data_IF_208869413499
#
_entry.id   IF_208869413499
#
_cell.length_a   1.000
_cell.length_b   1.000
_cell.length_c   1.000
_cell.angle_alpha   90.00
_cell.angle_beta   90.00
_cell.angle_gamma   90.00
#
_symmetry.space_group_name_H-M   'P 1'
#
loop_
_entity.id
_entity.type
_entity.pdbx_description
1 polymer ?
#
# COMPACT_ATOMS: atom_id res chain seq x y z
N UNK A 1 30.12 -36.46 61.19
CA UNK A 1 28.57 -37.36 60.86
C UNK A 1 27.88 -36.00 61.56
N UNK A 2 26.64 -35.68 60.54
CA UNK A 2 25.71 -34.68 60.96
C UNK A 2 25.86 -33.02 60.99
N UNK A 3 25.58 -32.39 60.45
CA UNK A 3 23.71 -32.19 60.15
C UNK A 3 23.56 -30.66 59.15
N UNK A 4 22.83 -30.78 58.24
CA UNK A 4 22.22 -29.80 57.52
C UNK A 4 21.56 -29.10 58.48
N UNK A 5 20.89 -27.68 58.46
CA UNK A 5 19.49 -26.93 58.33
C UNK A 5 20.20 -25.09 58.09
N UNK A 6 19.64 -24.59 57.74
CA UNK A 6 18.30 -24.49 56.83
C UNK A 6 18.52 -22.95 56.47
N UNK A 7 17.56 -23.02 55.23
CA UNK A 7 16.10 -21.89 54.93
C UNK A 7 16.42 -20.60 54.04
N UNK A 8 16.03 -20.22 53.31
CA UNK A 8 15.13 -19.72 52.39
C UNK A 8 15.44 -19.50 51.06
N UNK A 9 15.03 -20.37 50.08
CA UNK A 9 15.16 -19.42 48.34
C UNK A 9 13.26 -19.42 48.34
N UNK A 10 13.34 -17.82 48.28
CA UNK A 10 11.69 -17.74 47.60
C UNK A 10 11.48 -17.69 46.47
N UNK A 11 10.26 -18.98 46.35
CA UNK A 11 9.98 -19.37 45.21
C UNK A 11 8.91 -18.29 44.55
N UNK A 12 9.57 -17.26 43.74
CA UNK A 12 8.81 -16.44 43.09
C UNK A 12 8.01 -17.67 41.94
N UNK A 13 6.81 -17.86 42.26
CA UNK A 13 6.03 -18.05 41.11
C UNK A 13 6.17 -17.44 39.98
N UNK A 14 6.47 -17.78 39.21
CA UNK A 14 6.82 -17.02 37.64
C UNK A 14 5.28 -17.66 37.00
N UNK A 15 3.61 -17.24 37.14
CA UNK A 15 2.66 -17.56 36.25
C UNK A 15 3.47 -17.44 34.53
N UNK A 16 3.55 -18.74 34.32
CA UNK A 16 3.72 -19.13 33.12
C UNK A 16 2.14 -18.60 32.34
N UNK A 17 2.04 -17.83 31.92
CA UNK A 17 1.41 -17.32 31.09
C UNK A 17 1.98 -17.68 29.74
N UNK A 18 1.06 -18.92 29.40
CA UNK A 18 1.04 -19.61 27.82
C UNK A 18 0.92 -18.20 27.36
N UNK A 19 2.13 -17.79 25.97
CA UNK A 19 1.33 -17.49 24.86
C UNK A 19 0.42 -18.33 24.19
N UNK A 20 -0.59 -17.66 24.10
CA UNK A 20 -1.68 -18.93 23.48
C UNK A 20 -2.18 -18.11 21.64
N UNK A 21 -1.18 -17.07 21.13
CA UNK A 21 -1.20 -16.91 19.87
C UNK A 21 0.06 -17.19 19.10
N UNK A 22 0.32 -18.46 18.68
CA UNK A 22 1.52 -18.62 17.66
C UNK A 22 1.89 -18.08 16.64
N UNK A 23 0.79 -17.24 16.21
CA UNK A 23 0.86 -16.12 14.84
C UNK A 23 0.45 -15.04 15.24
N UNK A 24 0.85 -13.86 14.93
CA UNK A 24 0.40 -11.98 14.93
C UNK A 24 -0.71 -11.80 14.43
N UNK A 25 -1.53 -12.95 14.05
CA UNK A 25 -3.52 -12.57 13.69
C UNK A 25 -4.15 -12.80 15.17
N UNK A 26 -5.34 -11.94 15.54
CA UNK A 26 -5.95 -12.09 16.56
C UNK A 26 -7.45 -12.56 15.91
N UNK A 27 -8.65 -13.49 16.82
CA UNK A 27 -10.10 -13.45 16.24
C UNK A 27 -10.50 -11.34 16.13
N UNK A 28 -10.78 -11.23 15.05
CA UNK A 28 -11.66 -9.91 15.00
C UNK A 28 -13.23 -9.90 15.04
N UNK A 29 -14.06 -10.61 15.57
CA UNK A 29 -15.04 -10.61 16.04
C UNK A 29 -15.95 -11.58 15.41
N UNK A 30 -17.05 -11.80 15.61
CA UNK A 30 -18.05 -12.03 14.43
C UNK A 30 -19.25 -10.79 13.68
N UNK A 31 -19.34 -9.52 14.59
CA UNK A 31 -19.70 -8.83 13.80
C UNK A 31 -18.40 -7.90 13.35
N UNK A 32 -17.48 -8.49 12.76
CA UNK A 32 -16.18 -7.53 12.05
C UNK A 32 -16.92 -7.96 10.42
N UNK A 33 -17.30 -6.73 9.84
CA UNK A 33 -17.58 -6.58 8.77
C UNK A 33 -16.23 -5.86 7.82
N UNK A 34 -15.70 -6.49 6.87
CA UNK A 34 -14.92 -5.84 5.96
C UNK A 34 -14.99 -5.21 4.96
N UNK A 35 -14.51 -4.10 4.65
CA UNK A 35 -15.10 -3.02 3.79
C UNK A 35 -14.98 -4.08 2.15
N UNK A 36 -13.44 -4.94 2.06
CA UNK A 36 -13.18 -5.59 0.86
C UNK A 36 -12.97 -7.28 1.32
N UNK A 37 -13.23 -7.72 0.79
CA UNK A 37 -13.31 -9.19 0.95
C UNK A 37 -12.85 -10.20 -0.53
N UNK A 38 -11.83 -11.10 -0.71
CA UNK A 38 -11.52 -11.33 -1.84
C UNK A 38 -10.75 -13.11 -2.13
N UNK A 39 -11.44 -13.81 -2.32
CA UNK A 39 -11.54 -15.05 -2.62
C UNK A 39 -10.25 -15.61 -3.56
N UNK A 40 -9.48 -16.39 -3.36
CA UNK A 40 -8.66 -16.70 -4.31
C UNK A 40 -9.15 -18.05 -4.55
N UNK A 41 -9.18 -18.57 -5.66
CA UNK A 41 -9.34 -20.15 -6.37
C UNK A 41 -8.38 -20.55 -6.38
N UNK A 42 -8.30 -21.87 -6.26
CA UNK A 42 -7.13 -23.08 -6.87
C UNK A 42 -5.85 -22.49 -6.19
N UNK A 43 -5.56 -22.00 -5.09
CA UNK A 43 -4.50 -21.13 -4.14
C UNK A 43 -3.12 -22.43 -4.05
N UNK A 44 -3.91 -23.59 -4.62
CA UNK A 44 -1.97 -24.74 -4.50
C UNK A 44 -2.02 -24.41 -6.25
N UNK A 45 -2.26 -24.00 -7.59
CA UNK A 45 -2.05 -23.80 -8.51
C UNK A 45 -1.45 -22.20 -8.37
N UNK A 46 -1.50 -21.11 -7.66
CA UNK A 46 -1.29 -19.66 -7.07
C UNK A 46 0.26 -20.20 -6.81
N UNK A 47 -0.05 -21.12 -5.82
CA UNK A 47 1.87 -21.45 -5.18
C UNK A 47 2.70 -22.40 -6.09
N UNK A 48 2.05 -23.32 -7.06
CA UNK A 48 2.94 -24.14 -7.86
C UNK A 48 3.60 -23.30 -9.10
N UNK A 49 2.54 -22.23 -9.23
CA UNK A 49 3.21 -21.46 -11.06
C UNK A 49 4.54 -20.53 -10.13
N UNK A 50 4.70 -20.17 -8.75
CA UNK A 50 6.00 -19.77 -8.38
C UNK A 50 5.55 -18.19 -8.48
N UNK A 51 4.83 -17.91 -8.47
CA UNK A 51 4.47 -16.40 -8.75
C UNK A 51 4.69 -15.55 -7.15
N UNK A 52 5.44 -14.64 -7.39
CA UNK A 52 5.81 -13.25 -6.46
C UNK A 52 4.90 -12.84 -5.32
N UNK A 53 3.69 -12.80 -5.92
CA UNK A 53 2.50 -12.35 -5.72
C UNK A 53 1.68 -12.27 -6.30
N UNK A 54 0.30 -11.67 -5.84
CA UNK A 54 -0.79 -11.22 -6.73
C UNK A 54 -1.88 -10.27 -5.99
N UNK A 55 -2.45 -9.30 -7.02
CA UNK A 55 -2.85 -7.98 -6.51
C UNK A 55 -4.62 -8.04 -7.02
N UNK A 56 -5.17 -8.18 -6.22
CA UNK A 56 -6.82 -7.65 -5.92
C UNK A 56 -7.31 -6.69 -7.44
N UNK A 57 -8.71 -7.23 -7.84
CA UNK A 57 -9.01 -5.79 -8.16
C UNK A 57 -9.36 -4.58 -7.49
N UNK A 58 -9.58 -3.59 -8.10
CA UNK A 58 -9.92 -1.92 -7.24
C UNK A 58 -11.21 -2.30 -6.16
N UNK A 59 -10.52 -1.62 -4.99
CA UNK A 59 -11.90 -1.27 -4.38
C UNK A 59 -11.90 -0.20 -3.64
N UNK A 60 -13.01 0.59 -3.81
CA UNK A 60 -13.10 1.96 -3.44
C UNK A 60 -13.59 2.11 -1.58
N UNK A 61 -12.83 3.36 -1.05
CA UNK A 61 -12.85 3.40 0.03
C UNK A 61 -12.83 4.72 0.67
N UNK A 62 -13.19 5.77 1.69
CA UNK A 62 -12.70 6.74 1.96
C UNK A 62 -12.44 7.39 0.64
N UNK A 63 -12.80 7.66 -0.39
CA UNK A 63 -12.27 8.60 -1.21
C UNK A 63 -10.97 8.20 -2.22
N UNK A 64 -10.74 6.85 -1.84
CA UNK A 64 -9.33 6.16 -2.64
C UNK A 64 -9.69 4.70 -2.87
N UNK A 65 -8.94 4.23 -3.99
CA UNK A 65 -9.04 3.37 -4.49
C UNK A 65 -7.82 2.40 -4.10
N UNK A 66 -8.42 1.61 -3.57
CA UNK A 66 -6.93 0.54 -3.03
C UNK A 66 -7.08 -1.15 -3.12
N UNK A 67 -6.00 -1.50 -3.48
CA UNK A 67 -5.99 -3.03 -4.01
C UNK A 67 -5.46 -3.85 -2.87
N UNK A 68 -5.71 -5.35 -2.69
CA UNK A 68 -4.93 -6.09 -1.40
C UNK A 68 -4.18 -6.83 -2.49
N UNK A 69 -2.97 -6.97 -1.63
CA UNK A 69 -1.90 -7.23 -2.32
C UNK A 69 -1.75 -9.02 -1.35
N UNK A 70 -1.58 -10.19 -1.96
CA UNK A 70 -1.06 -11.58 -1.40
C UNK A 70 0.13 -11.69 -2.14
N UNK A 71 0.94 -11.94 -0.59
CA UNK A 71 2.07 -12.90 -0.89
C UNK A 71 2.23 -13.57 -0.50
N UNK A 72 2.55 -15.28 -1.30
CA UNK A 72 1.63 -16.57 -0.74
C UNK A 72 3.22 -17.61 0.02
N UNK A 73 4.06 -17.01 -0.24
CA UNK A 73 5.59 -17.43 0.32
C UNK A 73 6.45 -16.66 0.94
N UNK A 74 6.13 -15.62 0.99
CA UNK A 74 7.15 -14.39 1.78
C UNK A 74 7.51 -15.34 2.76
N UNK A 75 9.08 -14.96 3.21
CA UNK A 75 10.00 -15.22 3.76
C UNK A 75 10.93 -14.12 4.10
N UNK A 76 10.40 -14.47 5.85
CA UNK A 76 11.37 -13.09 6.59
C UNK A 76 12.75 -13.92 7.01
N UNK A 77 13.65 -11.99 6.65
CA UNK A 77 15.61 -12.91 6.76
C UNK A 77 15.19 -13.56 8.65
N UNK A 78 15.79 -14.30 8.64
CA UNK A 78 16.00 -15.44 9.70
C UNK A 78 14.90 -16.56 10.09
N UNK A 79 13.49 -16.71 9.06
CA UNK A 79 12.35 -17.46 9.69
C UNK A 79 12.71 -19.00 8.54
N UNK A 80 13.01 -19.76 9.55
CA UNK A 80 12.80 -21.21 8.19
C UNK A 80 11.87 -21.83 7.24
N UNK A 81 10.37 -20.97 8.27
CA UNK A 81 8.87 -21.38 7.38
C UNK A 81 8.68 -20.23 6.49
N UNK A 82 8.10 -20.25 5.29
CA UNK A 82 7.28 -19.44 4.53
C UNK A 82 5.62 -18.65 4.80
N UNK A 83 5.48 -17.62 5.05
CA UNK A 83 4.08 -17.20 5.40
C UNK A 83 3.54 -16.35 4.33
N UNK A 84 1.70 -16.80 4.19
CA UNK A 84 1.18 -15.89 3.51
C UNK A 84 1.16 -14.76 4.64
N UNK A 85 1.78 -13.44 3.84
CA UNK A 85 1.52 -11.98 3.77
C UNK A 85 0.69 -11.46 3.13
N UNK A 86 0.47 -10.55 3.39
CA UNK A 86 -1.10 -9.24 2.92
C UNK A 86 -0.04 -8.05 3.29
N UNK A 87 -0.65 -7.40 2.28
CA UNK A 87 -0.09 -5.52 1.92
C UNK A 87 -1.03 -4.74 1.36
N UNK A 88 -1.70 -3.77 1.96
CA UNK A 88 -2.90 -2.63 1.30
C UNK A 88 -1.96 -1.87 0.28
N UNK A 89 -1.81 -1.58 -0.73
CA UNK A 89 -1.86 -0.98 -1.90
C UNK A 89 -2.95 0.45 -2.69
N UNK A 90 -2.56 1.37 -2.25
CA UNK A 90 -3.41 2.80 -2.92
C UNK A 90 -3.08 2.73 -4.33
N UNK A 91 -3.99 2.70 -5.40
CA UNK A 91 -3.66 3.49 -6.54
C UNK A 91 -3.42 4.36 -6.31
N UNK A 92 -2.13 4.81 -7.26
CA UNK A 92 -1.65 6.31 -7.11
C UNK A 92 -2.09 7.41 -8.00
N UNK A 93 -3.14 6.90 -9.00
CA UNK A 93 -4.23 7.69 -9.21
C UNK A 93 -4.98 8.65 -8.42
N UNK A 94 -5.20 7.87 -7.57
CA UNK A 94 -5.89 8.36 -6.08
C UNK A 94 -5.17 9.36 -5.09
N UNK A 95 -3.69 9.15 -5.06
CA UNK A 95 -2.66 9.91 -4.36
C UNK A 95 -2.92 11.27 -5.05
N UNK A 96 -2.36 12.06 -4.00
CA UNK A 96 -1.90 13.40 -4.36
C UNK A 96 -0.67 13.71 -4.44
N UNK A 97 0.48 14.09 -5.08
CA UNK A 97 1.22 14.70 -5.06
C UNK A 97 1.65 15.60 -3.70
N UNK A 98 2.82 15.76 -2.73
CA UNK A 98 3.00 16.07 -1.55
C UNK A 98 2.07 15.90 -0.57
N UNK A 99 0.79 15.19 -0.37
CA UNK A 99 -0.12 14.68 0.62
C UNK A 99 0.35 13.52 1.07
N UNK A 100 0.44 12.72 2.08
CA UNK A 100 0.51 11.76 2.90
C UNK A 100 -0.86 11.58 3.40
N UNK A 101 -1.49 10.00 3.02
CA UNK A 101 -2.58 9.60 3.40
C UNK A 101 -2.06 8.60 4.63
N UNK A 102 -2.52 8.49 6.12
CA UNK A 102 -1.90 8.10 6.93
C UNK A 102 -3.40 6.73 7.46
N UNK A 103 -3.19 6.02 7.11
CA UNK A 103 -4.28 5.08 6.91
C UNK A 103 -3.62 3.78 8.50
N UNK A 104 -5.32 3.84 9.32
CA UNK A 104 -5.26 2.66 9.61
C UNK A 104 -6.44 1.33 9.55
N UNK A 105 -5.69 -0.03 9.11
CA UNK A 105 -6.58 -0.89 8.29
C UNK A 105 -6.13 -2.29 9.39
N UNK A 106 -7.11 -2.78 8.95
CA UNK A 106 -6.73 -4.60 9.55
C UNK A 106 -6.50 -5.50 7.96
N UNK A 107 -5.89 -6.11 8.03
CA UNK A 107 -5.11 -7.42 7.13
C UNK A 107 -5.99 -8.52 7.81
N UNK A 108 -6.53 -9.36 7.39
CA UNK A 108 -7.12 -10.54 7.35
C UNK A 108 -7.48 -11.92 6.77
N UNK A 109 -7.84 -12.88 6.97
CA UNK A 109 -7.79 -14.14 6.64
C UNK A 109 -9.44 -14.47 7.12
N UNK A 110 -10.46 -15.65 6.65
CA UNK A 110 -11.81 -16.01 7.04
C UNK A 110 -11.22 -17.49 7.53
N UNK A 111 -12.08 -17.56 8.74
CA UNK A 111 -11.57 -18.88 9.19
C UNK A 111 -13.29 -19.50 9.35
N UNK A 112 -13.63 -20.41 8.31
CA UNK A 112 -14.69 -21.15 7.78
C UNK A 112 -15.22 -21.47 8.60
N UNK A 113 -14.76 -22.73 9.83
CA UNK A 113 -14.98 -23.49 10.88
C UNK A 113 -15.30 -22.27 12.19
N UNK A 114 -15.10 -21.27 12.83
CA UNK A 114 -15.48 -20.30 13.10
C UNK A 114 -16.16 -19.24 13.25
N UNK A 115 -16.86 -19.19 11.56
CA UNK A 115 -17.12 -18.07 10.84
C UNK A 115 -16.88 -16.68 11.06
N UNK A 116 -15.56 -16.48 11.00
CA UNK A 116 -15.25 -15.23 11.41
C UNK A 116 -13.74 -14.91 11.11
N UNK A 117 -13.32 -13.71 10.80
CA UNK A 117 -11.95 -13.02 10.86
C UNK A 117 -11.22 -13.45 11.61
N UNK A 118 -9.38 -13.39 11.08
CA UNK A 118 -8.54 -13.85 12.10
C UNK A 118 -7.42 -12.91 11.22
N UNK A 119 -6.91 -11.92 11.84
CA UNK A 119 -6.05 -10.77 11.07
C UNK A 119 -5.26 -9.92 12.17
N UNK A 120 -4.62 -9.09 11.58
CA UNK A 120 -4.09 -7.88 12.22
C UNK A 120 -4.32 -6.72 11.99
N UNK A 121 -4.01 -6.03 13.01
CA UNK A 121 -4.33 -4.02 12.68
C UNK A 121 -3.06 -3.46 12.55
N UNK A 122 -2.76 -2.77 11.53
CA UNK A 122 -1.55 -1.83 11.04
C UNK A 122 -1.83 -0.50 10.38
N UNK A 123 -1.08 0.36 10.77
CA UNK A 123 -0.91 1.77 10.73
C UNK A 123 0.15 1.92 9.31
N UNK A 124 -0.52 3.06 8.54
CA UNK A 124 0.72 2.89 7.15
C UNK A 124 0.63 4.30 6.71
N UNK A 125 1.74 5.34 6.65
CA UNK A 125 1.48 6.60 5.45
C UNK A 125 1.93 6.21 4.28
N UNK A 126 0.86 6.51 3.43
CA UNK A 126 1.20 6.37 1.68
C UNK A 126 1.18 7.58 1.48
N UNK A 127 1.81 7.62 0.27
CA UNK A 127 2.29 9.01 -0.30
C UNK A 127 2.74 8.44 -1.69
N UNK A 128 2.95 9.43 -2.66
CA UNK A 128 3.54 9.21 -4.07
C UNK A 128 4.61 8.22 -4.50
N UNK A 129 5.72 8.48 -3.35
CA UNK A 129 6.67 7.22 -3.52
C UNK A 129 5.96 5.92 -2.46
N UNK A 130 5.38 6.04 -1.53
CA UNK A 130 5.29 5.32 -0.46
C UNK A 130 3.73 4.66 -1.21
N UNK A 131 3.95 3.77 -2.04
CA UNK A 131 3.11 3.44 -2.60
C UNK A 131 1.84 2.02 -2.43
N UNK A 132 2.39 1.33 -1.30
CA UNK A 132 2.19 -0.25 -0.52
C UNK A 132 2.90 -0.14 1.15
N UNK A 133 1.58 -0.50 1.50
CA UNK A 133 2.02 -0.95 3.29
C UNK A 133 3.53 -1.96 3.51
N UNK A 134 3.81 -2.08 4.31
CA UNK A 134 4.82 -3.06 5.14
C UNK A 134 4.05 -4.45 4.62
N UNK A 135 4.71 -5.75 4.50
CA UNK A 135 4.27 -6.86 4.44
C UNK A 135 3.87 -7.56 5.39
N UNK A 136 2.73 -8.24 5.72
CA UNK A 136 2.29 -8.60 7.32
C UNK A 136 1.62 -9.95 7.25
N UNK A 137 2.68 -11.26 7.96
CA UNK A 137 2.88 -11.90 7.78
C UNK A 137 1.18 -12.59 8.62
N UNK A 138 0.48 -13.24 7.96
CA UNK A 138 -0.79 -13.54 8.72
C UNK A 138 -0.74 -15.06 9.40
N UNK A 139 -0.40 -16.55 8.57
CA UNK A 139 -0.24 -17.11 8.98
C UNK A 139 0.84 -18.46 7.96
N UNK A 140 1.25 -19.07 9.13
CA UNK A 140 2.20 -19.97 7.97
C UNK A 140 2.20 -20.53 7.03
N UNK A 141 2.53 -20.73 5.92
CA UNK A 141 2.13 -21.48 4.81
C UNK A 141 1.83 -23.10 4.69
N UNK A 142 2.92 -23.97 5.59
CA UNK A 142 2.31 -25.14 6.12
C UNK A 142 1.37 -25.37 6.80
N UNK A 143 0.82 -24.42 7.96
CA UNK A 143 -0.55 -24.48 8.55
C UNK A 143 -1.65 -23.98 7.53
N UNK A 144 -0.96 -23.31 6.74
CA UNK A 144 -2.67 -22.67 5.88
C UNK A 144 -2.93 -24.24 5.10
N UNK A 145 -1.95 -24.67 4.62
CA UNK A 145 -2.14 -25.74 3.70
C UNK A 145 -2.79 -27.14 3.98
N UNK A 146 -2.79 -27.01 5.63
CA UNK A 146 -3.24 -28.36 6.62
C UNK A 146 -4.75 -27.79 7.11
N UNK A 147 -5.07 -26.86 6.84
CA UNK A 147 -6.26 -26.12 7.78
C UNK A 147 -7.45 -26.05 7.12
N UNK A 148 -8.15 -27.09 7.11
CA UNK A 148 -9.52 -26.82 6.64
C UNK A 148 -10.41 -25.76 7.12
N UNK A 149 -10.17 -25.04 8.07
CA UNK A 149 -10.62 -24.27 8.59
C UNK A 149 -10.27 -22.73 7.33
N UNK A 150 -9.39 -22.35 7.03
CA UNK A 150 -8.79 -21.61 6.20
C UNK A 150 -8.55 -21.48 4.51
N UNK A 151 -8.61 -22.94 4.36
CA UNK A 151 -8.42 -23.64 2.85
C UNK A 151 -9.68 -24.69 2.37
N UNK A 152 -10.57 -23.87 1.77
CA UNK A 152 -11.93 -25.00 1.99
C UNK A 152 -12.26 -24.72 0.16
N UNK A 153 -12.32 -25.99 -0.45
CA UNK A 153 -12.42 -26.13 -1.73
C UNK A 153 -11.10 -25.72 -2.48
N UNK A 154 -9.56 -25.87 -2.13
CA UNK A 154 -8.42 -25.21 -2.60
C UNK A 154 -8.57 -23.52 -3.16
N UNK A 155 -9.56 -22.81 -1.71
CA UNK A 155 -9.92 -21.64 -1.61
C UNK A 155 -9.70 -20.68 -0.53
N UNK A 156 -8.99 -19.78 -0.26
CA UNK A 156 -8.56 -18.83 0.54
C UNK A 156 -9.88 -17.75 0.67
N UNK A 157 -9.95 -17.24 1.57
CA UNK A 157 -10.75 -15.76 1.72
C UNK A 157 -9.60 -14.99 2.81
N UNK A 158 -9.59 -13.66 1.69
CA UNK A 158 -8.49 -12.63 2.20
C UNK A 158 -9.06 -11.30 2.41
N UNK A 159 -9.14 -10.61 3.52
CA UNK A 159 -10.23 -9.42 3.29
C UNK A 159 -9.36 -8.02 4.38
N UNK A 160 -9.92 -6.96 3.52
CA UNK A 160 -9.28 -5.84 4.35
C UNK A 160 -10.85 -5.08 5.00
N UNK A 161 -10.35 -4.79 6.04
CA UNK A 161 -11.15 -2.93 6.47
C UNK A 161 -10.15 -2.25 6.91
N UNK A 162 -10.46 -1.11 6.83
CA UNK A 162 -9.85 0.12 6.45
C UNK A 162 -10.94 0.95 7.80
N UNK A 163 -9.96 0.80 9.13
CA UNK A 163 -10.70 1.43 10.04
C UNK A 163 -10.91 3.47 9.94
N UNK A 164 -9.58 4.18 9.36
CA UNK A 164 -9.46 5.28 9.60
C UNK A 164 -8.31 5.77 8.30
N UNK A 165 -8.78 6.71 7.53
CA UNK A 165 -7.98 7.78 6.87
C UNK A 165 -7.79 9.34 7.52
N UNK A 166 -6.56 9.75 7.78
CA UNK A 166 -6.24 11.29 8.29
C UNK A 166 -5.68 11.32 6.95
N UNK A 167 -5.67 12.59 6.36
CA UNK A 167 -4.52 13.04 5.20
C UNK A 167 -3.92 14.43 5.66
N UNK A 168 -2.62 14.22 5.38
CA UNK A 168 -2.13 15.62 5.47
C UNK A 168 -1.24 16.39 4.38
N UNK A 169 -1.35 17.30 4.24
CA UNK A 169 -0.47 18.17 3.21
C UNK A 169 0.75 18.65 3.68
N UNK A 170 1.84 19.39 3.16
CA UNK A 170 2.71 19.43 3.45
C UNK A 170 2.58 21.17 3.55
N UNK A 171 3.21 21.47 4.72
CA UNK A 171 2.98 23.03 5.17
C UNK A 171 3.55 23.85 3.81
N UNK A 172 2.81 25.00 3.56
CA UNK A 172 3.39 26.14 2.94
C UNK A 172 4.04 26.62 3.14
N UNK A 173 5.24 26.21 3.28
CA UNK A 173 6.46 26.69 3.55
C UNK A 173 6.83 28.29 2.02
N UNK A 174 6.53 29.25 2.22
CA UNK A 174 6.86 30.66 1.90
C UNK A 174 8.35 30.23 1.15
N UNK A 175 8.41 29.67 0.02
CA UNK A 175 9.71 29.78 -0.62
C UNK A 175 9.85 30.86 -0.94
N UNK A 176 11.22 32.02 -0.66
CA UNK A 176 11.20 32.81 -2.07
C UNK A 176 12.14 32.26 -3.21
N UNK A 177 11.55 32.36 -4.10
CA UNK A 177 11.56 31.33 -5.22
C UNK A 177 12.82 32.62 -6.11
N UNK A 178 14.32 32.16 -6.38
CA UNK A 178 14.84 32.49 -7.11
C UNK A 178 14.74 32.22 -8.63
N UNK A 179 14.00 33.26 -9.37
CA UNK A 179 13.50 32.90 -10.75
C UNK A 179 14.54 32.41 -11.46
N UNK A 180 14.44 30.91 -11.55
CA UNK A 180 15.72 30.70 -12.77
C UNK A 180 14.52 30.03 -14.54
N UNK A 181 14.92 30.80 -15.37
CA UNK A 181 14.35 30.42 -16.66
C UNK A 181 14.37 29.11 -17.25
N UNK A 182 13.73 28.55 -17.84
CA UNK A 182 13.31 27.36 -18.21
C UNK A 182 13.56 27.42 -19.70
N UNK A 183 14.25 27.00 -20.88
CA UNK A 183 14.06 27.10 -22.40
C UNK A 183 13.36 26.05 -22.85
N UNK A 184 12.22 25.56 -23.51
CA UNK A 184 11.69 24.73 -23.90
C UNK A 184 11.50 24.79 -25.45
N UNK A 185 12.41 23.63 -25.90
CA UNK A 185 12.35 23.65 -27.68
C UNK A 185 11.19 22.72 -28.08
N UNK A 186 10.63 23.65 -28.77
CA UNK A 186 9.44 22.67 -29.48
C UNK A 186 9.52 22.62 -31.37
N UNK A 187 9.51 21.33 -32.02
CA UNK A 187 9.01 21.07 -33.27
C UNK A 187 8.12 21.37 -33.85
N UNK A 188 7.08 22.51 -34.47
CA UNK A 188 6.29 22.57 -35.16
C UNK A 188 6.28 21.50 -36.64
N UNK A 189 5.47 20.94 -37.11
CA UNK A 189 5.35 20.06 -38.42
C UNK A 189 3.68 20.63 -39.38
N UNK A 190 3.74 21.12 -40.39
CA UNK A 190 3.17 21.80 -41.62
C UNK A 190 2.83 21.45 -42.41
N UNK A 191 1.94 21.08 -43.39
CA UNK A 191 2.00 20.36 -44.59
C UNK A 191 2.28 21.37 -45.63
N UNK A 192 2.51 22.49 -45.36
CA UNK A 192 3.75 23.29 -46.75
C UNK A 192 5.08 23.27 -46.30
N UNK A 193 5.83 23.08 -45.86
CA UNK A 193 7.20 22.74 -45.46
C UNK A 193 7.95 23.32 -44.11
N UNK A 194 9.20 23.31 -43.66
CA UNK A 194 9.57 23.45 -42.09
C UNK A 194 9.56 25.18 -42.13
N UNK A 195 8.60 25.73 -41.13
CA UNK A 195 9.27 26.89 -40.54
C UNK A 195 10.16 26.53 -39.04
N UNK A 196 11.00 26.69 -39.35
CA UNK A 196 12.12 26.44 -37.90
C UNK A 196 12.34 27.92 -36.87
N UNK A 197 11.57 27.99 -35.96
CA UNK A 197 11.18 28.66 -34.57
C UNK A 197 11.32 28.30 -33.30
N UNK A 198 12.10 29.29 -32.50
CA UNK A 198 12.47 28.94 -31.40
C UNK A 198 11.81 29.95 -30.17
N UNK A 199 10.95 29.15 -29.22
CA UNK A 199 9.58 30.28 -28.72
C UNK A 199 10.50 30.52 -27.21
N UNK A 200 10.57 31.14 -26.50
CA UNK A 200 11.13 31.46 -25.43
C UNK A 200 9.75 32.11 -24.46
N UNK A 201 9.40 30.90 -23.58
CA UNK A 201 8.37 32.03 -22.89
C UNK A 201 8.92 31.81 -21.06
N UNK A 202 8.92 32.92 -20.36
CA UNK A 202 8.94 32.85 -19.13
C UNK A 202 8.04 32.61 -18.41
N UNK A 203 7.96 31.16 -17.68
CA UNK A 203 6.77 30.80 -16.62
C UNK A 203 7.20 31.19 -15.28
N UNK A 204 5.97 32.06 -14.56
CA UNK A 204 6.17 32.54 -13.26
C UNK A 204 5.74 31.18 -12.57
N UNK A 205 5.72 30.98 -11.10
CA UNK A 205 4.98 30.38 -10.18
C UNK A 205 4.89 28.87 -10.78
N UNK A 206 5.94 28.00 -11.58
CA UNK A 206 6.14 27.09 -11.77
C UNK A 206 5.74 26.28 -10.90
N UNK A 207 5.87 26.51 -9.35
CA UNK A 207 5.56 25.61 -8.28
C UNK A 207 4.05 25.36 -8.05
N UNK A 208 3.24 26.05 -8.33
CA UNK A 208 2.02 26.69 -7.88
C UNK A 208 1.21 25.67 -8.90
N UNK A 209 2.07 25.05 -10.06
CA UNK A 209 0.87 24.87 -10.88
C UNK A 209 0.35 23.15 -10.34
N UNK A 210 -1.16 23.13 -10.03
CA UNK A 210 -1.44 21.92 -9.73
C UNK A 210 -1.56 21.00 -10.53
N UNK A 211 -1.35 19.83 -10.22
CA UNK A 211 -0.65 18.65 -11.55
C UNK A 211 -1.77 18.37 -12.35
N UNK A 212 -3.47 18.72 -11.96
CA UNK A 212 -4.06 18.51 -12.78
C UNK A 212 -4.09 19.63 -14.08
N UNK A 213 -3.69 20.77 -14.07
CA UNK A 213 -4.15 21.25 -14.89
C UNK A 213 -2.81 21.49 -16.13
N UNK A 214 -2.75 21.37 -17.27
CA UNK A 214 -2.01 21.96 -18.57
C UNK A 214 -1.51 23.46 -18.76
N UNK A 215 -0.15 23.60 -18.80
CA UNK A 215 -0.30 25.09 -18.63
C UNK A 215 -0.12 25.42 -20.29
N UNK A 216 -0.90 26.31 -20.46
CA UNK A 216 -1.13 27.32 -21.91
C UNK A 216 0.01 28.47 -21.73
N UNK A 217 0.99 28.38 -22.70
CA UNK A 217 1.54 29.50 -22.61
C UNK A 217 1.01 30.70 -23.66
N UNK A 218 1.57 32.09 -23.33
CA UNK A 218 0.54 32.99 -23.85
C UNK A 218 0.66 32.37 -25.68
N UNK A 219 -0.10 33.15 -26.50
CA UNK A 219 -0.51 33.09 -27.86
C UNK A 219 0.93 33.55 -28.35
N UNK A 220 1.11 33.26 -29.32
CA UNK A 220 2.60 33.60 -29.97
C UNK A 220 2.15 33.71 -31.76
N UNK A 221 2.40 33.96 -32.45
CA UNK A 221 2.09 33.67 -33.89
C UNK A 221 3.31 32.94 -34.53
N UNK A 222 3.08 31.87 -35.57
CA UNK A 222 4.03 31.14 -36.39
C UNK A 222 3.35 30.88 -37.60
N UNK A 223 4.02 31.71 -38.81
CA UNK A 223 4.01 31.40 -39.58
C UNK A 223 2.43 32.08 -40.46
N UNK A 224 2.24 32.71 -39.44
CA UNK A 224 0.60 33.96 -39.90
C UNK A 224 -0.27 32.92 -39.30
N UNK A 225 -0.18 32.03 -38.13
CA UNK A 225 -1.25 31.47 -37.29
C UNK A 225 -1.22 31.99 -35.85
N UNK A 226 -2.10 32.27 -35.03
CA UNK A 226 -2.10 31.92 -33.81
C UNK A 226 -1.51 30.25 -32.96
N UNK A 227 -0.74 30.20 -32.50
CA UNK A 227 -0.14 29.22 -31.47
C UNK A 227 0.09 29.49 -30.18
N UNK A 228 -0.38 28.21 -29.49
CA UNK A 228 0.13 28.02 -27.99
C UNK A 228 1.21 26.53 -27.80
N UNK A 229 1.69 26.67 -27.10
CA UNK A 229 2.77 25.68 -26.49
C UNK A 229 1.94 25.36 -24.92
N UNK A 230 2.04 24.22 -24.69
CA UNK A 230 1.59 23.57 -23.45
C UNK A 230 2.59 22.51 -22.96
N UNK A 231 2.67 22.74 -21.43
CA UNK A 231 3.69 21.82 -20.70
C UNK A 231 2.73 21.22 -19.91
N UNK A 232 3.36 20.12 -19.58
CA UNK A 232 2.81 18.72 -18.96
C UNK A 232 3.86 18.74 -17.96
#
# INVERSE_FOLDING_TARGET
MGNCRSSSRALLGKTHVVPDSEWGIQDLGKTHVPVFEWRIQDFSSLLKTGAKSTISGAFRCSGYNWFLQVIPMHKEAGAGTPYVALRLVPSQLSLVPGHTVHAVFELSIYNHTKGMYCGCKATYNFDFKNTYSKEHCLIPLQELQKSSAFLVDDSCVFAVEILKIDVSSPEKKAVVVQKKATIVQNLFVQNKGFVKGTYTWTMNNFLELDLKHFVRSPTFEVGGQNCHGFLR
#
